data_IF_475388425789
#
_entry.id   IF_475388425789
#
_cell.length_a   1.000
_cell.length_b   1.000
_cell.length_c   1.000
_cell.angle_alpha   90.00
_cell.angle_beta   90.00
_cell.angle_gamma   90.00
#
_symmetry.space_group_name_H-M   'P 1'
#
loop_
_entity.id
_entity.type
_entity.pdbx_description
1 polymer ?
#
# COMPACT_ATOMS: atom_id res chain seq x y z
N UNK A 1 8.47 3.04 87.73
CA UNK A 1 7.49 1.60 87.67
C UNK A 1 7.05 1.59 86.99
N UNK A 2 7.24 1.14 86.00
CA UNK A 2 6.58 1.01 84.27
C UNK A 2 5.32 0.19 84.15
N UNK A 3 4.13 -0.12 83.54
CA UNK A 3 3.00 -0.83 83.94
C UNK A 3 3.17 -1.54 82.49
N UNK A 4 3.67 -3.18 82.40
CA UNK A 4 3.32 -3.47 80.94
C UNK A 4 2.25 -3.60 80.41
N UNK A 5 2.40 -2.81 79.47
CA UNK A 5 1.00 -3.46 78.84
C UNK A 5 0.99 -4.23 77.88
N UNK A 6 0.18 -5.29 78.38
CA UNK A 6 -0.15 -6.80 78.02
C UNK A 6 -1.19 -6.89 76.96
N UNK A 7 -0.35 -6.78 75.42
CA UNK A 7 -0.95 -7.02 74.56
C UNK A 7 -1.90 -8.15 74.10
N UNK A 8 -2.90 -8.33 74.00
CA UNK A 8 -4.16 -9.01 74.01
C UNK A 8 -4.06 -10.19 72.45
N UNK A 9 -3.94 -11.56 73.01
CA UNK A 9 -3.88 -12.49 71.74
C UNK A 9 -5.20 -12.57 71.23
N UNK A 10 -6.11 -12.06 71.19
CA UNK A 10 -7.19 -11.92 70.64
C UNK A 10 -7.14 -11.04 69.26
N UNK A 11 -6.38 -10.19 69.58
CA UNK A 11 -6.45 -9.36 68.34
C UNK A 11 -5.55 -9.53 67.14
N UNK A 12 -4.59 -10.14 67.57
CA UNK A 12 -3.34 -10.75 66.31
C UNK A 12 -3.87 -11.78 65.82
N UNK A 13 -5.09 -12.72 66.05
CA UNK A 13 -5.60 -13.79 65.31
C UNK A 13 -6.63 -12.80 64.31
N UNK A 14 -7.15 -12.52 64.96
CA UNK A 14 -8.64 -11.71 64.14
C UNK A 14 -7.80 -10.60 63.24
N UNK A 15 -6.92 -9.76 63.47
CA UNK A 15 -6.04 -9.36 62.31
C UNK A 15 -5.39 -10.13 61.14
N UNK A 16 -4.72 -11.68 61.69
CA UNK A 16 -4.11 -12.36 60.60
C UNK A 16 -5.26 -12.61 59.66
N UNK A 17 -6.74 -13.53 60.30
CA UNK A 17 -7.14 -13.73 59.25
C UNK A 17 -7.69 -12.73 58.61
N UNK A 18 -8.42 -11.74 59.07
CA UNK A 18 -9.17 -10.45 58.36
C UNK A 18 -7.97 -9.60 57.41
N UNK A 19 -6.77 -9.70 57.64
CA UNK A 19 -5.48 -9.31 56.49
C UNK A 19 -5.25 -10.34 55.74
N UNK A 20 -5.91 -11.71 55.77
CA UNK A 20 -5.60 -12.57 55.19
C UNK A 20 -6.57 -12.95 54.00
N UNK A 21 -7.67 -13.17 54.60
CA UNK A 21 -9.38 -12.66 53.75
C UNK A 21 -9.46 -10.97 52.96
N UNK A 22 -9.20 -9.95 53.39
CA UNK A 22 -8.94 -9.38 52.31
C UNK A 22 -7.48 -9.15 51.67
N UNK A 23 -6.37 -10.05 51.42
CA UNK A 23 -5.65 -10.32 50.47
C UNK A 23 -6.12 -10.53 49.63
N UNK A 24 -7.10 -11.97 49.90
CA UNK A 24 -7.25 -12.90 49.08
C UNK A 24 -8.63 -12.70 47.76
N UNK A 25 -9.53 -11.50 48.77
CA UNK A 25 -10.61 -10.83 47.90
C UNK A 25 -9.64 -9.78 46.94
N UNK A 26 -8.74 -8.70 47.33
CA UNK A 26 -8.12 -7.88 46.71
C UNK A 26 -7.25 -8.66 45.36
N UNK A 27 -6.45 -9.79 45.77
CA UNK A 27 -6.14 -10.62 44.73
C UNK A 27 -6.70 -10.86 43.50
N UNK A 28 -8.46 -11.51 43.67
CA UNK A 28 -9.34 -12.17 43.09
C UNK A 28 -9.56 -10.78 42.13
N UNK A 29 -10.02 -9.82 43.08
CA UNK A 29 -10.26 -8.82 41.87
C UNK A 29 -9.65 -8.37 41.33
N UNK A 30 -7.94 -7.93 41.74
CA UNK A 30 -6.83 -7.67 40.61
C UNK A 30 -7.17 -8.81 39.66
N UNK A 31 -7.02 -10.32 39.30
CA UNK A 31 -6.86 -11.31 38.68
C UNK A 31 -7.87 -11.55 37.69
N UNK A 32 -9.38 -10.96 38.51
CA UNK A 32 -10.29 -10.90 37.22
C UNK A 32 -10.35 -9.37 36.24
N UNK A 33 -9.83 -8.37 36.89
CA UNK A 33 -9.71 -6.85 35.98
C UNK A 33 -8.73 -7.57 34.85
N UNK A 34 -7.72 -7.76 34.79
CA UNK A 34 -6.34 -8.39 34.42
C UNK A 34 -6.99 -9.23 33.10
N UNK A 35 -7.84 -10.45 33.59
CA UNK A 35 -8.90 -11.57 32.37
C UNK A 35 -9.72 -10.61 32.18
N UNK A 36 -10.10 -9.59 32.42
CA UNK A 36 -11.12 -8.54 31.50
C UNK A 36 -10.82 -7.63 30.70
N UNK A 37 -9.20 -7.58 30.80
CA UNK A 37 -8.50 -6.20 30.21
C UNK A 37 -7.54 -7.82 29.08
N UNK A 38 -7.72 -8.46 29.21
CA UNK A 38 -7.22 -9.49 27.99
C UNK A 38 -8.26 -10.47 27.32
N UNK A 39 -9.19 -10.25 27.71
CA UNK A 39 -10.47 -10.31 26.81
C UNK A 39 -11.09 -9.27 25.80
N UNK A 40 -10.78 -8.15 26.52
CA UNK A 40 -11.19 -7.06 25.69
C UNK A 40 -10.25 -6.50 24.49
N UNK A 41 -9.08 -6.92 24.81
CA UNK A 41 -7.60 -6.29 24.19
C UNK A 41 -7.57 -7.09 22.99
N UNK A 42 -8.56 -8.53 22.73
CA UNK A 42 -8.38 -9.10 21.60
C UNK A 42 -10.07 -9.02 20.65
N UNK A 43 -10.37 -7.34 20.98
CA UNK A 43 -11.29 -7.23 20.43
C UNK A 43 -11.09 -5.74 19.06
N UNK A 44 -10.20 -5.05 18.99
CA UNK A 44 -9.66 -4.70 19.02
C UNK A 44 -9.09 -5.21 17.27
N UNK A 45 -9.72 -5.52 16.29
CA UNK A 45 -8.93 -5.69 14.92
C UNK A 45 -7.97 -4.63 14.73
N UNK A 46 -6.90 -5.15 14.50
CA UNK A 46 -5.67 -4.89 14.14
C UNK A 46 -5.92 -4.34 12.47
N UNK A 47 -6.43 -3.18 12.74
CA UNK A 47 -6.45 -2.44 11.32
C UNK A 47 -5.22 -2.16 10.55
N UNK A 48 -5.13 -2.93 9.70
CA UNK A 48 -4.17 -2.57 8.86
C UNK A 48 -3.97 -1.45 8.09
N UNK A 49 -4.08 -0.71 8.82
CA UNK A 49 -3.66 0.95 8.12
C UNK A 49 -2.87 0.81 6.95
N UNK A 50 -3.15 0.58 5.63
CA UNK A 50 -2.94 0.61 4.71
C UNK A 50 -2.38 2.48 4.62
N UNK A 51 -1.11 2.60 5.16
CA UNK A 51 -0.46 4.14 5.09
C UNK A 51 -0.91 4.45 3.61
N UNK A 52 -2.07 5.20 3.62
CA UNK A 52 -2.47 6.21 2.66
C UNK A 52 -1.30 6.98 2.07
N UNK A 53 -0.46 7.05 0.88
CA UNK A 53 0.57 7.36 0.27
C UNK A 53 0.28 9.13 0.34
N UNK A 54 1.12 9.75 1.04
CA UNK A 54 1.07 11.20 0.82
C UNK A 54 0.90 11.90 -0.45
N UNK A 55 -0.13 11.77 -1.26
CA UNK A 55 0.34 12.46 -2.56
C UNK A 55 0.41 14.26 -2.29
N UNK A 56 0.57 15.18 -1.21
CA UNK A 56 1.63 15.87 -1.04
C UNK A 56 2.42 16.20 -1.54
N UNK A 57 3.44 14.99 -1.54
CA UNK A 57 5.10 14.72 -2.27
C UNK A 57 4.94 14.71 -3.93
N UNK A 58 5.79 16.09 -4.47
CA UNK A 58 5.37 15.75 -5.69
C UNK A 58 6.19 14.38 -6.40
N UNK A 59 5.25 14.04 -6.93
CA UNK A 59 5.81 12.42 -7.71
C UNK A 59 5.53 11.31 -6.58
N UNK A 60 5.36 11.82 -6.05
CA UNK A 60 4.86 10.24 -5.14
C UNK A 60 3.31 9.80 -5.22
N UNK A 61 2.53 10.52 -5.47
CA UNK A 61 1.23 9.69 -6.07
C UNK A 61 1.36 9.97 -7.77
N UNK A 62 1.15 8.37 -8.65
CA UNK A 62 0.77 8.39 -9.43
C UNK A 62 -0.37 9.62 -10.25
N UNK A 63 -0.22 10.42 -11.43
CA UNK A 63 -1.12 11.40 -11.35
C UNK A 63 -2.67 10.96 -11.61
N UNK A 64 -2.68 9.83 -11.37
CA UNK A 64 -4.01 9.47 -11.75
C UNK A 64 -4.76 8.22 -11.17
N UNK A 65 -5.88 8.09 -10.34
CA UNK A 65 -6.17 7.20 -9.60
C UNK A 65 -6.78 5.58 -10.10
N UNK A 66 -6.03 4.37 -9.77
CA UNK A 66 -6.73 3.59 -10.60
C UNK A 66 -8.18 3.44 -11.22
N UNK A 67 -8.76 3.34 -11.89
CA UNK A 67 -9.87 3.12 -12.39
C UNK A 67 -10.64 2.19 -12.92
N UNK A 68 -11.67 1.99 -11.74
CA UNK A 68 -12.12 0.57 -11.95
C UNK A 68 -12.81 -0.19 -13.30
N UNK A 69 -13.12 -1.37 -13.64
CA UNK A 69 -13.56 -1.73 -15.17
C UNK A 69 -14.95 -0.70 -15.26
N UNK A 70 -14.72 -0.91 -16.76
CA UNK A 70 -16.26 0.00 -16.81
C UNK A 70 -17.02 -1.22 -17.34
N UNK A 71 -16.46 -2.48 -17.81
CA UNK A 71 -16.75 -3.92 -17.71
C UNK A 71 -17.47 -4.89 -16.84
N UNK A 72 -18.12 -5.64 -17.21
CA UNK A 72 -17.88 -6.89 -15.69
C UNK A 72 -17.83 -7.76 -16.37
N UNK A 73 -17.10 -8.48 -15.93
CA UNK A 73 -17.45 -10.17 -16.31
C UNK A 73 -18.31 -11.27 -15.93
N UNK A 74 -18.92 -11.11 -16.29
CA UNK A 74 -19.91 -12.82 -15.73
C UNK A 74 -19.27 -14.28 -15.99
N UNK A 75 -20.06 -15.36 -15.20
CA UNK A 75 -19.00 -16.78 -15.55
C UNK A 75 -19.62 -17.07 -16.68
N UNK A 76 -20.20 -16.65 -17.55
CA UNK A 76 -21.35 -16.65 -19.08
C UNK A 76 -20.71 -15.19 -20.07
N UNK A 77 -20.55 -15.46 -21.35
CA UNK A 77 -20.85 -14.35 -22.34
C UNK A 77 -21.94 -13.69 -22.04
N UNK A 78 -22.93 -14.08 -21.97
CA UNK A 78 -24.64 -13.60 -21.65
C UNK A 78 -24.55 -12.95 -20.16
N UNK A 79 -23.98 -13.21 -19.24
CA UNK A 79 -24.14 -12.62 -18.10
C UNK A 79 -23.03 -11.47 -18.34
N UNK A 80 -22.00 -11.61 -19.20
CA UNK A 80 -20.70 -10.59 -19.30
C UNK A 80 -21.53 -9.07 -19.87
N UNK A 81 -21.08 -8.25 -19.12
CA UNK A 81 -21.41 -6.74 -19.64
C UNK A 81 -20.14 -6.16 -20.41
N UNK A 82 -19.76 -5.60 -21.56
CA UNK A 82 -18.46 -4.98 -21.99
C UNK A 82 -19.03 -3.77 -21.88
N UNK A 83 -18.52 -2.80 -21.45
CA UNK A 83 -18.64 -1.15 -21.85
C UNK A 83 -17.88 -0.61 -22.07
N UNK A 84 -17.37 0.08 -23.15
CA UNK A 84 -15.80 0.83 -23.55
C UNK A 84 -16.14 1.92 -22.65
N UNK A 85 -14.91 2.07 -21.96
CA UNK A 85 -14.48 3.11 -20.99
C UNK A 85 -14.48 4.73 -22.27
N UNK A 86 -15.27 5.63 -21.46
CA UNK A 86 -14.59 7.16 -21.75
C UNK A 86 -13.40 7.52 -21.61
N UNK A 87 -12.98 8.17 -21.89
CA UNK A 87 -11.62 8.75 -22.10
C UNK A 87 -12.04 9.70 -21.41
N UNK A 88 -11.62 10.65 -20.41
CA UNK A 88 -12.14 12.49 -20.26
C UNK A 88 -11.01 12.95 -21.51
N UNK A 89 -11.46 13.63 -21.60
CA UNK A 89 -10.30 14.77 -22.37
C UNK A 89 -9.06 15.44 -21.02
N UNK A 90 -8.04 14.93 -20.99
CA UNK A 90 -7.20 15.34 -19.86
C UNK A 90 -5.93 16.41 -20.37
N UNK A 91 -6.54 17.23 -22.30
CA UNK A 91 -5.47 17.87 -22.32
C UNK A 91 -6.37 19.34 -22.16
N UNK A 92 -5.48 20.61 -21.36
CA UNK A 92 -6.02 21.30 -21.21
C UNK A 92 -5.56 22.41 -21.77
N UNK A 93 -5.00 22.41 -22.98
CA UNK A 93 -4.94 23.33 -24.50
C UNK A 93 -6.00 23.25 -25.25
N UNK A 94 -6.24 24.27 -25.76
CA UNK A 94 -7.64 24.37 -27.08
C UNK A 94 -6.69 24.34 -28.02
N UNK A 95 -5.57 23.94 -28.44
CA UNK A 95 -4.68 23.08 -29.44
C UNK A 95 -3.74 22.74 -29.09
N UNK A 96 -3.61 21.20 -29.31
CA UNK A 96 -2.75 20.22 -28.95
C UNK A 96 -1.52 20.28 -29.85
N UNK A 97 -0.55 19.82 -29.71
CA UNK A 97 -0.24 19.10 -31.25
C UNK A 97 -0.18 17.72 -31.49
N UNK A 98 -0.25 17.20 -32.45
CA UNK A 98 -0.45 15.87 -32.78
C UNK A 98 1.02 15.21 -32.29
N UNK A 99 0.44 14.39 -31.60
CA UNK A 99 2.15 13.44 -31.39
C UNK A 99 1.53 11.78 -31.66
N UNK A 100 2.47 11.89 -32.83
CA UNK A 100 2.89 10.78 -33.02
C UNK A 100 3.46 9.40 -32.23
N UNK A 101 3.76 8.45 -31.97
CA UNK A 101 4.53 7.37 -31.54
C UNK A 101 4.74 5.84 -32.02
N UNK A 102 5.97 5.90 -32.89
CA UNK A 102 6.38 4.23 -33.50
C UNK A 102 6.82 3.88 -32.43
N UNK A 103 6.37 2.49 -32.39
CA UNK A 103 7.09 1.24 -31.51
C UNK A 103 7.43 0.46 -32.88
N UNK A 104 8.68 0.11 -32.78
CA UNK A 104 8.72 -1.18 -33.41
C UNK A 104 9.35 -2.21 -32.34
N UNK A 105 8.55 -3.57 -32.82
CA UNK A 105 8.75 -5.10 -31.90
C UNK A 105 10.00 -5.69 -32.46
N UNK A 106 10.80 -5.91 -31.20
CA UNK A 106 12.30 -7.22 -31.12
C UNK A 106 13.08 -6.41 -32.45
N UNK A 107 13.31 -4.77 -33.16
CA UNK A 107 14.09 -4.29 -33.92
C UNK A 107 15.57 -3.86 -32.57
N UNK A 108 16.57 -4.59 -33.08
CA UNK A 108 17.73 -4.07 -32.49
C UNK A 108 18.28 -2.76 -33.22
N UNK A 109 18.88 -2.23 -32.48
CA UNK A 109 19.79 -0.71 -32.72
C UNK A 109 20.66 -0.55 -33.66
N UNK A 110 21.59 -2.05 -33.97
CA UNK A 110 21.99 -2.28 -35.24
C UNK A 110 21.44 -2.84 -36.28
N UNK A 111 20.51 -2.93 -36.28
CA UNK A 111 19.93 -3.16 -37.73
C UNK A 111 19.53 -2.40 -38.95
N UNK A 112 19.73 -0.74 -38.35
CA UNK A 112 19.01 0.00 -39.38
C UNK A 112 20.51 0.72 -40.09
N UNK A 113 20.43 1.08 -41.12
CA UNK A 113 21.79 1.41 -41.51
C UNK A 113 21.89 3.16 -40.89
N UNK A 114 20.83 3.75 -40.22
CA UNK A 114 20.95 5.48 -39.80
C UNK A 114 21.90 5.04 -38.64
N UNK A 115 21.84 3.79 -37.82
CA UNK A 115 22.71 3.21 -36.68
C UNK A 115 24.44 2.94 -37.07
N UNK A 116 24.66 2.50 -38.42
CA UNK A 116 25.87 1.98 -39.25
C UNK A 116 25.45 0.53 -39.16
N UNK A 117 24.05 0.03 -39.16
CA UNK A 117 23.30 -1.47 -39.42
C UNK A 117 23.33 -1.84 -40.71
N UNK A 118 22.87 -2.86 -41.55
CA UNK A 118 22.78 -2.97 -42.64
C UNK A 118 21.60 -2.98 -43.47
N UNK A 119 20.52 -3.08 -42.57
CA UNK A 119 19.22 -2.89 -43.13
C UNK A 119 19.26 -1.42 -43.81
N UNK A 120 18.62 -1.03 -44.81
CA UNK A 120 18.84 -0.12 -45.12
C UNK A 120 17.38 0.95 -45.02
N UNK A 121 17.55 2.03 -43.95
CA UNK A 121 16.58 2.81 -43.85
C UNK A 121 15.93 3.66 -44.02
N UNK A 122 15.77 4.62 -44.94
CA UNK A 122 16.22 5.85 -45.62
C UNK A 122 15.16 6.71 -44.77
N UNK A 123 14.12 6.43 -44.39
CA UNK A 123 12.84 7.37 -43.96
C UNK A 123 13.49 7.24 -42.03
N UNK A 124 13.98 6.75 -41.68
CA UNK A 124 14.40 6.67 -39.97
C UNK A 124 15.96 7.61 -40.13
N UNK A 125 16.62 7.77 -41.28
CA UNK A 125 17.75 8.66 -41.08
C UNK A 125 17.29 10.09 -42.00
N UNK A 126 16.50 10.09 -42.66
CA UNK A 126 15.17 11.42 -43.16
C UNK A 126 14.88 11.95 -41.75
N UNK A 127 14.09 11.29 -40.46
CA UNK A 127 13.68 11.63 -39.43
C UNK A 127 14.91 12.19 -38.29
N UNK A 128 16.18 11.53 -38.65
CA UNK A 128 17.23 12.00 -37.72
C UNK A 128 17.36 13.27 -38.10
N UNK A 129 17.99 13.44 -39.46
CA UNK A 129 18.26 14.53 -40.47
C UNK A 129 17.11 15.91 -39.97
N UNK A 130 16.09 15.53 -39.47
CA UNK A 130 14.59 16.36 -39.59
C UNK A 130 14.68 16.94 -38.01
N UNK A 131 15.55 16.11 -37.24
CA UNK A 131 14.97 15.86 -35.73
C UNK A 131 16.05 15.38 -34.85
N UNK A 132 16.27 14.57 -33.58
CA UNK A 132 17.38 14.43 -32.76
C UNK A 132 17.28 12.79 -32.64
N UNK A 133 18.36 11.89 -32.56
CA UNK A 133 18.54 10.74 -32.03
C UNK A 133 19.39 10.50 -31.10
N UNK A 134 18.97 9.38 -30.48
CA UNK A 134 19.45 9.43 -28.87
C UNK A 134 20.18 7.41 -29.39
N UNK A 135 21.62 7.73 -29.00
CA UNK A 135 22.54 6.80 -29.09
C UNK A 135 22.92 5.59 -27.36
N UNK A 136 22.16 6.18 -26.94
CA UNK A 136 22.02 5.60 -25.37
C UNK A 136 20.94 5.57 -24.60
N UNK A 137 19.80 4.44 -25.52
CA UNK A 137 18.29 4.51 -25.04
C UNK A 137 18.59 2.68 -24.38
N UNK A 138 17.97 2.90 -23.38
CA UNK A 138 17.55 2.00 -22.71
C UNK A 138 16.35 1.10 -22.61
N UNK A 139 16.06 -0.23 -23.32
CA UNK A 139 14.48 -0.91 -22.62
C UNK A 139 14.79 -2.10 -22.12
N UNK A 140 13.00 -2.34 -21.56
CA UNK A 140 13.49 -3.82 -20.98
C UNK A 140 13.94 -4.92 -22.16
N UNK A 141 14.23 -5.58 -21.65
CA UNK A 141 14.43 -7.48 -22.08
C UNK A 141 13.43 -8.27 -22.80
N UNK A 142 12.31 -7.55 -22.44
CA UNK A 142 11.10 -8.10 -22.55
C UNK A 142 9.70 -6.77 -22.71
N UNK A 143 8.82 -7.89 -23.46
CA UNK A 143 8.05 -6.94 -24.41
C UNK A 143 6.65 -6.45 -23.45
N UNK A 144 6.55 -6.96 -22.16
CA UNK A 144 5.89 -7.12 -21.05
C UNK A 144 6.35 -7.17 -19.62
N UNK A 145 6.98 -5.99 -19.30
CA UNK A 145 7.87 -6.40 -17.32
C UNK A 145 7.02 -6.55 -16.49
#
# INVERSE_FOLDING_TARGET
>A
MQPEMRVNPFYEVLSMFFHGFLNRILKGVVAVAIAISLLLGSITPTVLAEEAVDCTVEGACLPFPPVPSASVAGPTLDESTMKRREEPNRIPIEDPPNILIIMLDDVGFGQADTFGGEIHTPTLSRLWDEGIAYNTFHTTSICSP
#
